data_IF_029195677407
#
_entry.id   IF_029195677407
#
_cell.length_a   1.000
_cell.length_b   1.000
_cell.length_c   1.000
_cell.angle_alpha   90.00
_cell.angle_beta   90.00
_cell.angle_gamma   90.00
#
_symmetry.space_group_name_H-M   'P 1'
#
loop_
_entity.id
_entity.type
_entity.pdbx_description
1 polymer ?
#
# COMPACT_ATOMS: atom_id res chain seq x y z
N UNK A 1 31.62 13.74 3.85
CA UNK A 1 30.60 13.86 3.96
C UNK A 1 29.43 13.96 2.57
N UNK A 2 28.55 12.31 2.78
CA UNK A 2 27.72 12.72 1.51
C UNK A 2 26.84 13.44 1.74
N UNK A 3 26.51 14.64 0.26
CA UNK A 3 25.86 15.61 0.19
C UNK A 3 24.01 15.48 0.79
N UNK A 4 23.44 16.05 1.16
CA UNK A 4 21.77 16.10 1.13
C UNK A 4 21.12 15.85 -0.23
N UNK A 5 21.78 15.83 -1.40
CA UNK A 5 21.18 16.07 -2.66
C UNK A 5 21.29 14.37 -2.82
N UNK A 6 22.50 14.01 -2.26
CA UNK A 6 22.80 12.26 -2.48
C UNK A 6 22.04 11.57 -1.95
N UNK A 7 21.61 11.71 -0.54
CA UNK A 7 21.19 11.44 0.80
C UNK A 7 19.83 10.89 0.10
N UNK A 8 19.67 11.48 -0.58
CA UNK A 8 18.04 12.18 -1.12
C UNK A 8 17.39 10.79 -2.59
N UNK A 9 18.70 11.05 -3.10
CA UNK A 9 18.65 10.12 -4.57
C UNK A 9 18.80 8.79 -4.22
N UNK A 10 19.75 8.16 -3.21
CA UNK A 10 20.24 6.66 -2.85
C UNK A 10 18.67 6.46 -1.92
N UNK A 11 17.81 7.70 -1.08
CA UNK A 11 16.57 6.71 -0.54
C UNK A 11 15.90 6.67 -1.52
N UNK A 12 15.55 7.95 -2.75
CA UNK A 12 14.66 7.34 -3.86
C UNK A 12 14.74 6.27 -4.77
N UNK A 13 15.89 5.68 -4.41
CA UNK A 13 16.06 4.59 -5.44
C UNK A 13 15.83 3.07 -4.35
N UNK A 14 15.92 3.10 -3.43
CA UNK A 14 15.55 2.30 -2.41
C UNK A 14 14.26 2.20 -2.07
N UNK A 15 13.47 3.33 -2.40
CA UNK A 15 11.72 3.32 -2.52
C UNK A 15 11.93 3.00 -3.54
N UNK A 16 12.03 3.31 -4.79
CA UNK A 16 11.40 2.70 -6.26
C UNK A 16 11.55 0.87 -5.81
N UNK A 17 12.78 0.75 -5.52
CA UNK A 17 12.97 -0.82 -5.57
C UNK A 17 11.87 -1.32 -4.30
N UNK A 18 11.94 -0.39 -3.10
CA UNK A 18 10.95 -1.10 -2.15
C UNK A 18 9.22 -1.33 -3.08
N UNK A 19 9.02 -0.38 -3.88
CA UNK A 19 7.73 -0.21 -4.29
C UNK A 19 7.42 -1.26 -5.52
N UNK A 20 8.68 -1.42 -6.14
CA UNK A 20 8.41 -2.98 -7.02
C UNK A 20 8.68 -3.76 -6.43
N UNK A 21 8.88 -4.13 -5.48
CA UNK A 21 9.16 -5.65 -4.66
C UNK A 21 7.14 -5.39 -4.18
N UNK A 22 7.02 -4.43 -3.40
CA UNK A 22 5.75 -4.16 -2.72
C UNK A 22 4.09 -4.84 -4.09
N UNK A 23 4.70 -4.41 -4.94
CA UNK A 23 3.90 -4.65 -6.69
C UNK A 23 3.92 -6.11 -6.95
N UNK A 24 5.08 -6.82 -6.91
CA UNK A 24 5.46 -8.19 -6.70
C UNK A 24 4.50 -9.05 -5.62
N UNK A 25 4.78 -8.66 -4.41
CA UNK A 25 4.00 -9.50 -3.58
C UNK A 25 2.41 -9.18 -3.34
N UNK A 26 2.46 -8.13 -4.04
CA UNK A 26 0.51 -7.93 -4.47
C UNK A 26 0.08 -9.08 -5.28
N UNK A 27 0.95 -9.28 -6.49
CA UNK A 27 0.39 -10.00 -7.53
C UNK A 27 0.86 -11.94 -6.81
N UNK A 28 1.23 -12.02 -6.12
CA UNK A 28 1.31 -13.50 -5.03
C UNK A 28 0.05 -13.97 -4.72
N UNK A 29 -0.77 -12.77 -4.37
CA UNK A 29 -2.17 -12.83 -3.28
C UNK A 29 -1.98 -13.10 -2.26
N UNK A 30 -0.75 -13.41 -1.23
CA UNK A 30 -0.29 -13.86 0.03
C UNK A 30 0.02 -12.81 0.99
N UNK A 31 -0.76 -12.70 1.96
CA UNK A 31 -1.29 -11.52 2.75
C UNK A 31 0.51 -11.83 3.66
N UNK A 32 0.89 -13.10 3.89
CA UNK A 32 2.39 -12.91 4.42
C UNK A 32 3.49 -12.34 4.04
N UNK A 33 3.83 -12.59 2.49
CA UNK A 33 4.65 -11.82 1.33
C UNK A 33 4.23 -10.50 1.63
N UNK A 34 3.02 -10.01 1.48
CA UNK A 34 2.79 -8.50 1.38
C UNK A 34 3.06 -7.80 3.19
N UNK A 35 2.55 -8.76 3.99
CA UNK A 35 3.07 -8.47 5.42
C UNK A 35 4.99 -8.15 5.47
N UNK A 36 5.44 -8.68 4.75
CA UNK A 36 7.24 -9.13 4.76
C UNK A 36 7.71 -7.91 4.11
N UNK A 37 6.52 -7.32 3.47
CA UNK A 37 7.24 -6.00 3.05
C UNK A 37 7.31 -4.30 3.82
N UNK A 38 6.58 -4.80 4.67
CA UNK A 38 6.57 -3.42 5.76
C UNK A 38 7.80 -3.59 6.75
N UNK A 39 8.15 -2.66 7.08
CA UNK A 39 8.93 -2.82 8.41
C UNK A 39 8.24 -3.60 9.92
N UNK A 40 9.10 -3.97 10.21
CA UNK A 40 8.34 -4.75 11.46
C UNK A 40 7.92 -3.80 12.45
N UNK A 41 7.85 -2.81 12.52
CA UNK A 41 7.43 -1.23 13.02
C UNK A 41 6.09 -0.90 12.21
N UNK A 42 6.28 -1.04 11.01
CA UNK A 42 5.32 -0.69 10.06
C UNK A 42 3.80 -0.28 10.04
N UNK A 43 3.39 0.34 9.31
CA UNK A 43 2.07 0.53 9.20
C UNK A 43 0.93 0.79 8.06
N UNK A 44 -0.17 -0.37 8.43
CA UNK A 44 -0.92 0.25 6.77
C UNK A 44 -1.74 1.22 7.16
N UNK A 45 -2.85 1.88 6.63
CA UNK A 45 -3.39 3.07 7.27
C UNK A 45 -4.31 2.68 6.16
N UNK A 46 -5.97 2.43 6.73
CA UNK A 46 -6.95 1.94 5.49
C UNK A 46 -7.69 3.19 4.82
N UNK A 47 -8.06 3.72 3.91
CA UNK A 47 -8.97 4.77 3.96
C UNK A 47 -10.43 4.49 4.54
N UNK A 48 -10.55 3.73 5.23
CA UNK A 48 -11.94 3.66 6.04
C UNK A 48 -11.77 3.20 7.57
N UNK A 49 -12.49 4.08 8.41
CA UNK A 49 -12.40 3.75 9.96
C UNK A 49 -13.34 4.41 10.62
N UNK A 50 -13.19 4.37 12.12
CA UNK A 50 -13.98 5.24 12.82
C UNK A 50 -13.64 6.13 13.11
N UNK A 51 -12.62 6.71 12.90
CA UNK A 51 -11.91 7.92 13.20
C UNK A 51 -11.73 8.40 12.07
N UNK A 52 -10.92 10.18 12.12
CA UNK A 52 -10.96 10.63 10.49
C UNK A 52 -9.72 9.89 10.16
N UNK A 53 -8.52 9.56 10.63
CA UNK A 53 -7.43 9.09 10.53
C UNK A 53 -7.75 7.76 9.36
N UNK A 54 -8.55 6.84 9.97
CA UNK A 54 -9.02 5.88 9.27
C UNK A 54 -8.41 4.67 10.17
N UNK A 55 -8.85 3.19 9.56
CA UNK A 55 -8.54 1.68 10.30
C UNK A 55 -7.10 1.55 10.25
N UNK A 56 -6.31 2.04 11.58
CA UNK A 56 -4.83 1.53 11.66
C UNK A 56 -4.36 -0.10 12.31
N UNK A 57 -3.10 -0.28 11.19
CA UNK A 57 -2.81 -1.63 11.15
C UNK A 57 -1.36 -1.86 11.26
N UNK A 58 -0.71 -2.15 12.75
CA UNK A 58 0.21 -2.00 12.93
C UNK A 58 1.31 -3.14 13.36
N UNK A 59 2.49 -3.84 12.60
CA UNK A 59 3.50 -4.81 12.37
C UNK A 59 2.81 -5.66 11.46
N UNK A 60 3.82 -6.81 11.39
CA UNK A 60 3.06 -7.99 10.07
C UNK A 60 2.25 -8.25 10.69
N UNK A 61 1.87 -8.98 12.13
CA UNK A 61 0.41 -9.84 12.15
C UNK A 61 -0.67 -9.10 11.78
N UNK A 62 -0.60 -7.77 11.95
CA UNK A 62 -2.07 -7.14 11.98
C UNK A 62 -2.13 -6.54 10.71
N UNK A 63 -1.18 -6.22 9.84
CA UNK A 63 -1.24 -6.41 8.06
C UNK A 63 -1.75 -7.57 7.45
N UNK A 64 -1.16 -8.67 7.94
CA UNK A 64 -1.28 -10.13 7.40
C UNK A 64 -2.98 -9.87 7.40
N UNK A 65 -3.45 -9.98 8.81
CA UNK A 65 -4.89 -10.35 8.98
C UNK A 65 -5.42 -9.62 8.49
N UNK A 66 -5.51 -8.27 8.08
CA UNK A 66 -6.38 -7.51 7.14
C UNK A 66 -6.38 -7.88 5.73
N UNK A 67 -5.12 -8.11 5.14
CA UNK A 67 -5.02 -8.70 3.60
C UNK A 67 -5.52 -10.47 3.42
N UNK A 68 -5.34 -10.62 4.85
CA UNK A 68 -6.09 -12.05 4.32
C UNK A 68 -8.03 -12.29 4.33
N UNK A 69 -8.17 -11.46 5.08
CA UNK A 69 -9.85 -11.08 5.48
C UNK A 69 -10.15 -10.59 4.11
N UNK A 70 -9.18 -9.53 3.88
CA UNK A 70 -9.65 -9.03 2.10
C UNK A 70 -9.79 -10.19 1.13
N UNK A 71 -8.68 -10.82 0.68
CA UNK A 71 -8.97 -12.06 -0.20
C UNK A 71 -9.41 -13.13 0.28
N UNK A 72 -10.06 -13.28 1.76
CA UNK A 72 -10.97 -14.21 1.51
C UNK A 72 -12.13 -14.04 1.30
N UNK A 73 -12.89 -12.46 1.28
CA UNK A 73 -13.94 -11.77 1.53
C UNK A 73 -14.07 -11.27 -0.01
N UNK A 74 -13.44 -10.99 -0.69
CA UNK A 74 -13.06 -10.59 -2.28
C UNK A 74 -12.67 -11.50 -2.99
N UNK A 75 -12.53 -12.44 -3.76
CA UNK A 75 -11.28 -13.42 -3.80
C UNK A 75 -11.13 -12.61 -5.65
N UNK A 76 -11.69 -12.07 -6.27
CA UNK A 76 -11.68 -11.43 -7.62
C UNK A 76 -10.63 -10.16 -7.10
N UNK A 77 -10.75 -9.35 -6.21
CA UNK A 77 -10.13 -8.31 -5.73
C UNK A 77 -8.73 -8.07 -6.62
N UNK A 78 -8.45 -6.96 -7.35
CA UNK A 78 -7.46 -6.46 -8.29
C UNK A 78 -6.68 -4.87 -8.47
N UNK A 79 -6.26 -4.58 -8.29
CA UNK A 79 -5.64 -3.24 -8.09
C UNK A 79 -4.91 -3.41 -9.56
N UNK A 80 -4.78 -1.91 -10.80
CA UNK A 80 -4.49 -1.17 -11.52
C UNK A 80 -3.98 0.14 -11.54
N UNK A 81 -2.57 -0.52 -12.09
CA UNK A 81 -1.96 1.62 -11.76
C UNK A 81 -2.99 2.51 -12.53
N UNK A 82 -3.21 3.48 -12.41
CA UNK A 82 -4.03 5.12 -13.00
C UNK A 82 -3.00 5.69 -13.71
N UNK A 83 -2.33 5.62 -12.84
CA UNK A 83 -0.83 7.08 -13.38
C UNK A 83 0.19 6.38 -13.02
N UNK A 84 1.41 6.91 -13.78
CA UNK A 84 2.82 7.32 -12.77
C UNK A 84 2.93 7.17 -11.51
N UNK A 85 3.84 6.70 -10.63
CA UNK A 85 3.86 7.18 -9.56
C UNK A 85 4.59 8.55 -9.43
N UNK A 86 4.20 9.47 -8.44
CA UNK A 86 5.11 10.49 -7.79
C UNK A 86 6.31 9.89 -6.69
N UNK A 87 7.63 10.27 -7.21
CA UNK A 87 8.48 10.15 -6.01
C UNK A 87 9.23 11.38 -5.58
N UNK A 88 9.54 11.08 -4.44
CA UNK A 88 10.06 12.18 -3.98
C UNK A 88 11.04 11.48 -2.59
N UNK A 89 12.03 11.65 -2.98
CA UNK A 89 13.06 10.64 -1.73
C UNK A 89 12.41 9.41 -1.51
N UNK A 90 12.40 8.76 -0.37
CA UNK A 90 11.28 8.13 0.49
C UNK A 90 10.05 7.83 0.50
N UNK A 91 8.97 8.98 -0.47
CA UNK A 91 8.27 9.02 -0.15
C UNK A 91 7.63 8.63 -1.60
N UNK A 92 6.50 7.97 -1.91
CA UNK A 92 5.51 7.55 -2.84
C UNK A 92 4.44 8.04 -3.34
N UNK A 93 3.88 8.17 -4.29
CA UNK A 93 2.27 8.62 -4.24
C UNK A 93 2.25 7.86 -5.92
N UNK A 94 1.26 6.23 -5.11
CA UNK A 94 1.04 5.62 -6.43
C UNK A 94 -0.91 6.01 -6.43
N UNK A 95 -1.03 5.85 -7.45
CA UNK A 95 -3.04 6.31 -8.09
C UNK A 95 -3.44 4.69 -8.37
N UNK A 96 -4.22 4.08 -7.79
CA UNK A 96 -5.08 3.48 -8.27
C UNK A 96 -6.36 3.15 -8.32
N UNK A 97 -6.73 1.84 -9.87
CA UNK A 97 -8.06 1.99 -9.25
C UNK A 97 -8.02 0.13 -8.81
N UNK A 98 -9.33 0.29 -8.20
CA UNK A 98 -9.96 -0.85 -7.01
C UNK A 98 -10.95 -1.93 -8.05
N UNK A 99 -11.24 -2.85 -8.34
CA UNK A 99 -12.11 -3.40 -8.50
C UNK A 99 -12.27 -4.82 -7.41
N UNK A 100 -13.86 -5.45 -7.45
CA UNK A 100 -14.00 -6.56 -6.61
C UNK A 100 -15.46 -6.71 -6.83
N UNK A 101 -15.24 -8.14 -6.76
CA UNK A 101 -17.25 -8.55 -5.92
C UNK A 101 -17.20 -8.99 -4.72
N UNK A 102 -18.15 -8.51 -3.96
CA UNK A 102 -18.57 -8.97 -2.83
C UNK A 102 -19.19 -10.25 -2.75
N UNK A 103 -19.31 -10.73 -1.36
CA UNK A 103 -20.11 -12.51 -1.60
C UNK A 103 -21.62 -12.13 -1.95
N UNK A 104 -22.59 -10.50 -1.67
CA UNK A 104 -23.56 -10.91 -2.16
C UNK A 104 -23.77 -10.55 -3.93
N UNK A 105 -22.56 -10.36 -4.79
CA UNK A 105 -22.92 -10.34 -6.25
C UNK A 105 -22.25 -8.47 -6.39
N UNK A 106 -22.60 -7.77 -5.61
CA UNK A 106 -21.95 -6.48 -5.77
C UNK A 106 -21.16 -6.12 -6.34
N UNK A 107 -20.72 -5.03 -7.64
CA UNK A 107 -19.69 -4.96 -8.04
C UNK A 107 -19.33 -3.77 -7.13
N UNK A 108 -17.89 -3.63 -6.54
CA UNK A 108 -17.09 -2.42 -6.18
C UNK A 108 -16.21 -2.25 -7.66
N UNK A 109 -15.92 -0.64 -7.17
CA UNK A 109 -14.99 -0.35 -8.35
C UNK A 109 -14.89 1.54 -7.72
N UNK A 110 -13.41 1.50 -7.43
CA UNK A 110 -12.66 2.50 -6.54
C UNK A 110 -11.21 2.97 -6.94
N UNK A 111 -11.57 4.46 -7.29
CA UNK A 111 -10.21 5.25 -7.68
C UNK A 111 -9.54 5.71 -6.18
N UNK A 112 -8.50 5.34 -6.03
CA UNK A 112 -7.49 5.74 -5.28
C UNK A 112 -6.38 6.05 -4.85
N UNK A 113 -5.66 6.51 -3.90
CA UNK A 113 -3.91 6.49 -3.91
C UNK A 113 -3.53 5.79 -2.90
N UNK A 114 -2.19 5.11 -2.35
CA UNK A 114 -1.52 5.26 -1.43
C UNK A 114 -0.44 6.21 -1.38
N UNK A 115 -0.26 6.42 0.03
CA UNK A 115 0.92 7.61 -0.03
C UNK A 115 2.08 6.64 0.99
N UNK A 116 2.90 6.26 0.04
CA UNK A 116 4.42 5.43 1.53
C UNK A 116 5.17 6.05 1.70
N UNK A 117 5.66 5.91 2.84
CA UNK A 117 7.28 6.60 3.37
C UNK A 117 7.82 5.41 3.59
N UNK A 118 9.05 4.79 2.80
CA UNK A 118 10.10 4.20 2.95
C UNK A 118 11.40 3.83 3.74
N UNK A 119 11.49 3.80 4.66
CA UNK A 119 12.87 2.72 5.36
C UNK A 119 13.89 2.06 4.31
N UNK A 120 14.70 2.84 3.69
CA UNK A 120 15.24 1.53 2.81
C UNK A 120 14.19 0.97 1.78
N UNK A 121 14.08 -0.46 1.43
CA UNK A 121 13.19 -0.37 0.40
C UNK A 121 11.95 -1.46 1.11
N UNK A 122 12.16 -1.04 2.59
CA UNK A 122 10.91 -1.55 3.39
C UNK A 122 9.75 -0.82 3.59
N UNK A 123 8.58 -0.58 3.72
CA UNK A 123 7.50 0.27 3.75
C UNK A 123 7.44 0.39 5.56
N UNK A 124 7.75 2.05 5.63
CA UNK A 124 7.54 1.79 7.18
C UNK A 124 5.89 2.56 7.22
N UNK A 125 5.46 3.46 6.68
CA UNK A 125 3.94 3.67 5.70
C UNK A 125 3.14 3.35 4.54
N UNK A 126 2.31 2.84 5.00
CA UNK A 126 1.04 3.02 3.95
C UNK A 126 0.18 3.80 4.02
N UNK A 127 -0.29 4.69 3.65
CA UNK A 127 -1.42 5.01 3.70
C UNK A 127 -2.69 5.82 2.59
N UNK A 128 -3.52 4.74 3.09
CA UNK A 128 -4.78 4.66 1.66
C UNK A 128 -5.80 5.93 1.77
N UNK A 129 -5.89 6.38 0.45
CA UNK A 129 -7.04 7.31 0.18
C UNK A 129 -7.92 6.54 -0.76
N UNK A 130 -9.38 7.16 -0.65
CA UNK A 130 -10.46 6.87 -1.56
C UNK A 130 -11.18 7.44 -1.81
N UNK A 131 -11.75 8.07 -3.46
CA UNK A 131 -12.36 8.70 -3.48
C UNK A 131 -13.91 8.41 -3.22
N UNK A 132 -14.56 9.36 -2.33
CA UNK A 132 -16.07 9.25 -1.63
C UNK A 132 -16.67 9.64 -2.38
N UNK A 133 -17.47 8.89 -3.40
CA UNK A 133 -18.54 8.86 -4.22
C UNK A 133 -19.88 8.72 -3.57
N UNK A 134 -20.51 9.62 -3.78
CA UNK A 134 -22.13 9.48 -3.19
C UNK A 134 -23.21 9.00 -4.72
#
# INVERSE_FOLDING_TARGET
MVSEVDAKVAAEAAAKEGRQLMKEAFATRDPAKIAARFCEDGSFVNGRGQIPMGDVYKGHKAIEGYFAKLFADTPDVAWTESAEPIFSGNTIVAQWRRTATTKTGDKLDWLGLDIYTFRGNQVLCKDTFIKDVK
#
